data_IF_706438843865
#
_entry.id   IF_706438843865
#
_cell.length_a   1.000
_cell.length_b   1.000
_cell.length_c   1.000
_cell.angle_alpha   90.00
_cell.angle_beta   90.00
_cell.angle_gamma   90.00
#
_symmetry.space_group_name_H-M   'P 1'
#
loop_
_entity.id
_entity.type
_entity.pdbx_description
1 polymer ?
#
# COMPACT_ATOMS: atom_id res chain seq x y z
N UNK A 1 6.58 3.80 -19.52
CA UNK A 1 5.44 3.18 -19.99
C UNK A 1 4.38 4.57 -19.68
N UNK A 2 3.20 4.30 -20.33
CA UNK A 2 2.05 4.97 -19.36
C UNK A 2 0.66 4.29 -18.63
N UNK A 3 0.15 4.50 -18.34
CA UNK A 3 -0.56 4.38 -16.63
C UNK A 3 -1.49 3.23 -17.54
N UNK A 4 -2.07 3.46 -18.49
CA UNK A 4 -3.08 2.35 -19.36
C UNK A 4 -2.18 0.94 -19.27
N UNK A 5 -1.42 1.09 -19.96
CA UNK A 5 -0.12 0.42 -20.73
C UNK A 5 0.29 -0.61 -19.11
N UNK A 6 0.23 0.18 -17.76
CA UNK A 6 0.75 -0.60 -16.49
C UNK A 6 -0.69 -1.40 -15.98
N UNK A 7 -2.46 -0.78 -16.34
CA UNK A 7 -3.31 -1.31 -15.75
C UNK A 7 -3.16 -2.46 -16.89
N UNK A 8 -3.53 -2.13 -18.11
CA UNK A 8 -3.41 -3.54 -19.09
C UNK A 8 -2.11 -4.73 -18.73
N UNK A 9 -1.34 -4.35 -18.50
CA UNK A 9 0.16 -5.06 -18.77
C UNK A 9 0.09 -5.85 -17.07
N UNK A 10 -0.60 -5.36 -16.03
CA UNK A 10 -0.98 -5.95 -14.46
C UNK A 10 -0.87 -7.31 -14.49
N UNK A 11 -0.11 -7.91 -13.68
CA UNK A 11 -0.07 -9.17 -13.50
C UNK A 11 -0.79 -9.37 -12.46
N UNK A 12 -1.22 -10.71 -11.77
CA UNK A 12 -1.52 -11.04 -10.81
C UNK A 12 -0.87 -10.84 -9.76
N UNK A 13 -0.96 -10.32 -8.54
CA UNK A 13 -0.58 -10.02 -6.97
C UNK A 13 0.34 -10.99 -6.86
N UNK A 14 0.12 -12.29 -7.00
CA UNK A 14 0.66 -13.44 -6.53
C UNK A 14 1.93 -13.47 -7.54
N UNK A 15 1.94 -13.47 -9.00
CA UNK A 15 3.44 -13.56 -10.26
C UNK A 15 3.97 -12.40 -10.09
N UNK A 16 3.26 -11.32 -9.41
CA UNK A 16 4.99 -9.92 -8.72
C UNK A 16 5.05 -10.53 -7.83
N UNK A 17 6.79 -10.44 -8.23
CA UNK A 17 8.09 -11.05 -6.70
C UNK A 17 8.13 -9.87 -5.85
N UNK A 18 8.53 -9.01 -6.84
CA UNK A 18 9.17 -7.51 -6.39
C UNK A 18 8.50 -6.41 -7.15
N UNK A 19 8.05 -5.66 -6.50
CA UNK A 19 7.50 -4.37 -7.23
C UNK A 19 8.22 -3.17 -7.65
N UNK A 20 9.24 -3.42 -9.86
CA UNK A 20 9.37 -2.20 -10.06
C UNK A 20 9.30 -0.73 -9.73
N UNK A 21 9.83 0.13 -9.75
CA UNK A 21 9.40 1.64 -8.89
C UNK A 21 9.71 2.43 -10.59
N UNK A 22 8.52 3.52 -10.58
CA UNK A 22 8.78 4.18 -12.04
C UNK A 22 8.66 5.35 -11.41
N UNK A 23 9.17 6.54 -12.17
CA UNK A 23 8.77 7.93 -11.77
C UNK A 23 7.69 8.51 -12.65
N UNK A 24 6.45 8.94 -11.92
CA UNK A 24 5.15 9.48 -12.32
C UNK A 24 4.66 10.48 -11.64
N UNK A 25 5.50 11.50 -10.97
CA UNK A 25 5.29 12.61 -10.34
C UNK A 25 3.89 13.52 -10.96
N UNK A 26 2.62 13.16 -11.83
CA UNK A 26 1.76 13.93 -11.73
C UNK A 26 0.96 12.84 -11.05
N UNK A 27 1.14 11.69 -10.73
CA UNK A 27 -0.06 11.16 -10.43
C UNK A 27 0.33 10.70 -8.27
N UNK A 28 1.52 11.28 -8.02
CA UNK A 28 1.67 11.46 -6.82
C UNK A 28 1.43 12.86 -5.80
N UNK A 29 0.32 12.75 -4.81
CA UNK A 29 0.22 14.03 -4.62
C UNK A 29 1.21 14.67 -3.60
N UNK A 30 1.82 15.91 -3.22
CA UNK A 30 2.79 16.17 -2.54
C UNK A 30 2.40 15.86 -0.87
N UNK A 31 3.68 15.57 -0.43
CA UNK A 31 3.28 14.74 1.30
C UNK A 31 2.97 13.00 0.91
N UNK A 32 3.02 12.65 -0.21
CA UNK A 32 2.77 11.02 -0.23
C UNK A 32 4.53 10.90 -0.98
N UNK A 33 5.29 9.83 -0.21
CA UNK A 33 6.85 9.44 -0.51
C UNK A 33 6.42 8.29 -2.25
N UNK A 34 5.73 7.34 -1.64
CA UNK A 34 5.20 6.33 -2.73
C UNK A 34 3.75 5.98 -3.11
N UNK A 35 3.41 5.15 -3.77
CA UNK A 35 2.06 4.77 -4.21
C UNK A 35 2.12 2.94 -5.06
N UNK A 36 1.58 2.47 -4.27
CA UNK A 36 1.73 1.03 -4.95
C UNK A 36 0.46 0.78 -6.09
N UNK A 37 1.01 0.52 -7.39
CA UNK A 37 -0.13 0.95 -8.88
C UNK A 37 -0.10 -0.19 -9.16
N UNK A 38 -0.58 -1.39 -9.43
CA UNK A 38 -0.67 -2.21 -10.12
C UNK A 38 0.54 -3.09 -9.90
N UNK A 39 1.10 -3.47 -9.25
CA UNK A 39 2.40 -3.72 -8.81
C UNK A 39 3.58 -2.81 -9.41
N UNK A 40 3.26 -1.70 -9.60
CA UNK A 40 4.64 -1.14 -9.40
C UNK A 40 4.32 -0.12 -8.55
N UNK A 41 5.58 0.48 -8.23
CA UNK A 41 5.60 1.54 -7.22
C UNK A 41 5.81 2.87 -7.97
N UNK A 42 4.88 3.88 -7.81
CA UNK A 42 5.35 5.01 -8.44
C UNK A 42 5.43 6.01 -7.72
N UNK A 43 6.38 6.94 -8.15
CA UNK A 43 7.81 7.85 -7.26
C UNK A 43 7.83 9.05 -7.94
N UNK A 44 8.06 10.31 -7.17
CA UNK A 44 7.98 11.59 -7.91
C UNK A 44 9.29 11.68 -9.03
N UNK A 45 10.28 11.49 -8.74
CA UNK A 45 11.73 11.10 -9.76
C UNK A 45 12.30 9.93 -9.87
N UNK A 46 13.04 9.89 -10.84
CA UNK A 46 13.94 8.90 -11.50
C UNK A 46 14.69 8.66 -9.95
N UNK A 47 15.06 9.21 -9.69
CA UNK A 47 16.23 9.14 -8.45
C UNK A 47 15.69 8.64 -7.09
N UNK A 48 14.35 8.89 -7.39
CA UNK A 48 13.75 7.93 -5.89
C UNK A 48 13.17 6.57 -6.21
N UNK A 49 12.86 6.24 -7.56
CA UNK A 49 12.75 5.19 -8.45
C UNK A 49 13.98 4.35 -8.28
N UNK A 50 14.90 4.77 -8.81
CA UNK A 50 16.07 4.18 -9.26
C UNK A 50 16.45 3.51 -7.52
N UNK A 51 16.19 4.08 -6.50
CA UNK A 51 16.21 3.93 -4.61
C UNK A 51 15.48 2.47 -4.13
N UNK A 52 14.62 2.97 -4.58
CA UNK A 52 13.56 1.40 -4.24
C UNK A 52 14.38 0.24 -5.03
N UNK A 53 14.69 0.21 -6.75
CA UNK A 53 14.99 -0.77 -7.41
C UNK A 53 16.34 -1.16 -6.55
N UNK A 54 17.13 -0.58 -6.37
CA UNK A 54 18.50 -0.80 -5.53
C UNK A 54 18.64 -1.44 -3.97
N UNK A 55 17.69 -0.69 -3.15
CA UNK A 55 17.94 -0.68 -1.81
C UNK A 55 16.22 -1.18 -1.50
N UNK A 56 16.20 -2.17 -0.55
CA UNK A 56 15.29 -3.18 0.48
C UNK A 56 14.86 -2.03 1.52
N UNK A 57 14.50 -1.31 1.47
CA UNK A 57 14.19 -0.14 2.75
C UNK A 57 13.20 -0.56 3.45
N UNK A 58 12.67 0.57 4.30
CA UNK A 58 11.38 0.77 5.18
C UNK A 58 10.49 1.12 4.54
N UNK A 59 10.19 2.04 3.12
CA UNK A 59 9.21 2.24 2.43
C UNK A 59 8.99 1.17 1.00
N UNK A 60 10.31 0.82 0.56
CA UNK A 60 10.07 -0.13 -0.28
C UNK A 60 8.96 -1.52 0.35
N UNK A 61 9.51 -1.83 1.77
CA UNK A 61 8.93 -3.28 2.59
C UNK A 61 7.64 -2.72 2.66
N UNK A 62 7.25 -1.01 3.38
CA UNK A 62 5.96 -1.23 3.23
C UNK A 62 5.04 -1.25 1.79
N UNK A 63 5.34 -0.70 0.61
CA UNK A 63 5.19 -1.21 -0.68
C UNK A 63 4.71 -2.51 -1.19
N UNK A 64 5.98 -3.40 -0.71
CA UNK A 64 5.69 -4.90 -0.28
C UNK A 64 4.59 -5.31 0.03
N UNK A 65 3.96 -5.08 1.28
CA UNK A 65 3.14 -5.30 2.20
C UNK A 65 2.05 -5.26 1.27
N UNK A 66 1.56 -3.88 0.73
CA UNK A 66 0.72 -3.98 -0.05
C UNK A 66 0.50 -4.99 -1.44
N UNK A 67 1.14 -5.34 -1.44
CA UNK A 67 1.71 -6.42 -2.65
C UNK A 67 1.29 -7.62 -2.00
N UNK A 68 1.30 -7.59 -0.56
CA UNK A 68 0.88 -9.67 -0.38
C UNK A 68 -0.44 -9.15 0.44
N UNK A 69 -0.77 -7.72 0.87
CA UNK A 69 -2.13 -7.82 0.91
C UNK A 69 -3.57 -7.63 -0.27
N UNK A 70 -2.74 -7.41 -1.37
CA UNK A 70 -3.39 -7.55 -2.63
C UNK A 70 -3.82 -8.88 -3.06
N UNK A 71 -2.52 -9.92 -2.42
CA UNK A 71 -2.62 -11.40 -2.87
C UNK A 71 -3.81 -12.03 -2.13
N UNK A 72 -4.35 -11.50 -0.72
CA UNK A 72 -4.60 -11.62 0.76
C UNK A 72 -6.51 -11.30 0.05
N UNK A 73 -6.32 -10.18 -1.40
CA UNK A 73 -7.86 -9.75 -1.81
C UNK A 73 -8.28 -10.88 -2.98
N UNK A 74 -8.01 -12.12 -2.85
CA UNK A 74 -8.78 -12.83 -3.77
C UNK A 74 -7.98 -12.65 -4.82
N UNK A 75 -6.17 -12.70 -4.45
CA UNK A 75 -5.21 -11.98 -5.84
C UNK A 75 -5.45 -11.53 -7.01
N UNK A 76 -6.13 -10.11 -6.64
CA UNK A 76 -6.72 -9.03 -7.26
C UNK A 76 -6.43 -7.64 -6.90
N UNK A 77 -5.73 -6.83 -7.69
CA UNK A 77 -5.26 -5.25 -8.07
C UNK A 77 -6.57 -4.39 -7.75
N UNK A 78 -7.57 -5.28 -8.12
CA UNK A 78 -8.96 -4.49 -8.58
C UNK A 78 -9.90 -4.68 -6.72
N UNK A 79 -9.64 -5.97 -6.60
CA UNK A 79 -10.50 -5.55 -5.26
C UNK A 79 -10.14 -5.64 -4.10
N UNK A 80 -8.14 -5.23 -4.09
CA UNK A 80 -7.19 -4.52 -3.10
C UNK A 80 -8.10 -3.00 -3.20
N UNK A 81 -8.16 -2.71 -4.61
CA UNK A 81 -8.16 -0.83 -4.24
C UNK A 81 -9.73 -1.17 -4.02
N UNK A 82 -10.58 -1.92 -4.61
CA UNK A 82 -11.69 -1.70 -4.05
C UNK A 82 -12.06 -2.31 -2.53
N UNK A 83 -11.52 -2.57 -1.52
CA UNK A 83 -11.70 -2.91 -0.28
C UNK A 83 -10.66 -1.78 0.36
N UNK A 84 -9.37 -1.01 -0.49
CA UNK A 84 -8.88 0.14 0.00
C UNK A 84 -9.48 1.61 0.01
N UNK A 85 -10.16 1.84 -0.74
CA UNK A 85 -11.18 2.89 -1.09
C UNK A 85 -12.25 2.86 -0.55
N UNK A 86 -12.70 1.64 -0.21
CA UNK A 86 -14.26 1.46 0.89
C UNK A 86 -13.73 2.17 2.26
N UNK A 87 -12.46 1.59 2.72
CA UNK A 87 -12.00 1.39 4.27
C UNK A 87 -11.55 3.21 4.25
N UNK A 88 -10.65 3.52 3.50
CA UNK A 88 -10.64 4.68 3.02
C UNK A 88 -12.13 6.00 2.95
N UNK A 89 -12.50 5.85 2.84
CA UNK A 89 -14.33 6.88 2.49
C UNK A 89 -14.89 6.40 3.82
N UNK A 90 -14.90 4.85 4.54
CA UNK A 90 -15.58 5.02 5.92
C UNK A 90 -14.50 6.01 6.75
N UNK A 91 -13.02 5.90 6.75
CA UNK A 91 -12.57 6.63 7.55
C UNK A 91 -12.82 7.75 7.29
N UNK A 92 -12.67 8.73 6.18
CA UNK A 92 -13.07 10.05 5.69
C UNK A 92 -14.68 10.88 6.12
N UNK A 93 -15.45 9.63 5.70
CA UNK A 93 -16.88 10.10 6.19
C UNK A 93 -17.08 10.47 7.79
N UNK A 94 -16.55 9.43 8.69
CA UNK A 94 -16.51 9.41 9.91
C UNK A 94 -15.84 9.80 10.94
N UNK A 95 -14.81 9.92 10.66
CA UNK A 95 -13.41 10.82 11.36
C UNK A 95 -13.71 11.83 11.35
N UNK A 96 -13.05 12.86 11.84
CA UNK A 96 -12.32 14.27 11.97
C UNK A 96 -11.06 14.48 12.01
N UNK A 97 -10.28 13.02 11.79
CA UNK A 97 -9.05 12.89 11.63
C UNK A 97 -8.38 13.60 10.38
N UNK A 98 -7.36 14.25 10.88
CA UNK A 98 -6.42 14.92 8.99
C UNK A 98 -6.24 13.95 8.52
N UNK A 99 -6.53 13.53 7.15
CA UNK A 99 -6.41 12.81 6.07
C UNK A 99 -6.67 11.10 6.74
N UNK A 100 -7.89 11.42 7.67
CA UNK A 100 -8.37 9.89 8.36
C UNK A 100 -8.26 8.65 7.07
N UNK A 101 -8.64 9.29 5.92
CA UNK A 101 -8.65 7.99 4.91
C UNK A 101 -7.21 6.86 4.74
N UNK A 102 -6.12 7.57 5.06
CA UNK A 102 -4.85 6.86 5.17
C UNK A 102 -4.40 6.79 6.26
N UNK A 103 -4.56 7.53 7.61
CA UNK A 103 -4.58 7.24 8.98
C UNK A 103 -5.05 5.92 9.58
N UNK A 104 -6.47 5.56 9.08
CA UNK A 104 -7.35 4.26 10.21
C UNK A 104 -7.65 3.52 8.69
N UNK A 105 -6.77 3.76 7.34
CA UNK A 105 -6.88 2.42 7.00
C UNK A 105 -6.38 1.39 7.31
N UNK A 106 -6.79 0.14 7.24
CA UNK A 106 -6.51 -1.07 7.65
C UNK A 106 -5.55 -1.86 7.49
N UNK A 107 -5.55 -1.61 5.99
CA UNK A 107 -4.04 -1.42 5.61
C UNK A 107 -2.78 -0.87 5.33
N UNK A 108 -2.83 0.23 5.68
CA UNK A 108 -2.15 1.38 6.01
C UNK A 108 -1.71 1.11 7.44
N UNK A 109 -2.52 0.73 8.07
CA UNK A 109 -2.07 0.26 9.62
C UNK A 109 -1.01 -0.79 9.76
N UNK A 110 -1.30 -1.89 9.15
CA UNK A 110 -1.14 -2.81 9.12
C UNK A 110 0.78 -2.64 8.17
N UNK A 111 0.78 -2.04 6.76
CA UNK A 111 2.34 -1.53 6.23
C UNK A 111 2.85 -0.78 7.29
N UNK A 112 2.61 0.40 7.77
CA UNK A 112 2.88 1.31 9.15
C UNK A 112 3.50 0.41 10.41
N UNK A 113 3.20 -0.68 10.33
CA UNK A 113 3.46 -1.43 11.43
C UNK A 113 4.70 -2.27 11.56
N UNK A 114 4.43 -2.46 10.32
CA UNK A 114 5.97 -3.70 10.09
C UNK A 114 6.83 -3.32 8.68
N UNK A 115 6.63 -1.78 8.36
CA UNK A 115 7.72 -1.03 7.70
C UNK A 115 9.11 -1.35 7.76
N UNK A 116 9.36 -1.25 9.13
CA UNK A 116 10.74 -1.20 9.74
C UNK A 116 11.19 -2.80 9.53
N UNK A 117 10.37 -3.92 9.79
CA UNK A 117 10.15 -4.92 9.95
C UNK A 117 10.54 -5.89 8.49
N UNK A 118 11.63 -5.81 7.93
CA UNK A 118 12.02 -6.40 6.96
C UNK A 118 12.16 -7.68 6.79
N UNK A 119 11.87 -8.25 7.68
CA UNK A 119 12.02 -9.76 7.66
C UNK A 119 10.13 -9.89 7.49
N UNK A 120 9.32 -9.09 7.55
CA UNK A 120 7.74 -9.33 8.03
C UNK A 120 6.97 -9.97 6.78
N UNK A 121 7.61 -10.23 6.00
CA UNK A 121 7.43 -11.07 4.30
C UNK A 121 7.79 -12.22 4.20
N UNK A 122 8.94 -12.64 5.31
CA UNK A 122 9.74 -13.53 4.56
C UNK A 122 8.94 -15.21 5.05
N UNK A 123 8.71 -15.95 3.75
CA UNK A 123 8.02 -17.44 4.02
C UNK A 123 5.96 -17.23 3.90
N UNK A 124 6.12 -16.05 3.52
CA UNK A 124 4.58 -15.31 3.38
C UNK A 124 3.56 -15.72 1.75
N UNK A 125 2.91 -16.05 2.13
CA UNK A 125 2.85 -15.88 0.54
C UNK A 125 1.67 -15.13 0.75
N UNK A 126 1.11 -14.42 1.38
CA UNK A 126 0.28 -13.23 1.81
C UNK A 126 0.49 -12.65 2.89
N UNK A 127 -0.09 -11.54 3.50
CA UNK A 127 -0.37 -10.90 5.17
C UNK A 127 -2.19 -10.11 4.91
N UNK A 128 -2.73 -10.54 5.89
CA UNK A 128 -3.98 -10.55 6.67
C UNK A 128 -4.71 -10.33 7.87
N UNK A 129 -3.34 -9.47 8.29
CA UNK A 129 -3.28 -8.50 10.01
C UNK A 129 -4.22 -6.99 9.59
N UNK A 130 -4.70 -6.75 8.26
CA UNK A 130 -5.28 -5.56 8.10
C UNK A 130 -6.70 -6.13 8.38
N UNK A 131 -7.32 -7.30 8.41
CA UNK A 131 -8.65 -7.93 8.67
C UNK A 131 -8.78 -7.63 10.24
N UNK A 132 -7.60 -7.77 11.34
CA UNK A 132 -7.92 -7.51 12.28
C UNK A 132 -8.44 -6.24 12.53
N UNK A 133 -7.15 -5.20 12.06
CA UNK A 133 -7.47 -3.46 12.03
C UNK A 133 -9.14 -3.26 11.73
N UNK A 134 -9.19 -4.03 10.48
CA UNK A 134 -10.88 -3.73 9.60
C UNK A 134 -11.99 -4.28 10.44
N UNK A 135 -11.82 -5.20 11.69
CA UNK A 135 -12.54 -4.97 12.92
C UNK A 135 -12.84 -4.14 14.04
N UNK A 136 -11.43 -3.76 14.46
CA UNK A 136 -11.40 -2.63 15.06
C UNK A 136 -12.78 -1.27 14.52
N UNK A 137 -13.17 -0.62 15.75
CA UNK A 137 -13.94 0.81 15.35
C UNK A 137 -12.45 1.79 15.09
N UNK A 138 -13.29 3.15 14.37
CA UNK A 138 -12.61 4.38 13.96
C UNK A 138 -11.76 4.47 15.19
N UNK A 139 -12.44 4.49 16.30
CA UNK A 139 -12.08 5.26 17.13
C UNK A 139 -11.08 4.47 17.78
N UNK A 140 -10.67 3.36 18.16
CA UNK A 140 -9.34 2.20 18.51
C UNK A 140 -8.31 2.33 17.26
N UNK A 141 -8.51 2.40 16.00
CA UNK A 141 -7.63 2.77 15.00
C UNK A 141 -6.89 4.11 15.09
N UNK A 142 -7.65 4.67 15.79
CA UNK A 142 -7.35 6.29 16.02
C UNK A 142 -5.77 6.71 17.16
N UNK A 143 -6.50 5.59 18.03
CA UNK A 143 -5.09 5.49 19.27
C UNK A 143 -4.15 4.89 18.66
N UNK A 144 -3.72 4.30 17.96
CA UNK A 144 -2.96 3.14 17.37
C UNK A 144 -2.40 3.92 16.16
N UNK A 145 -2.73 4.85 15.58
CA UNK A 145 -2.19 5.40 14.07
C UNK A 145 -1.48 6.53 14.76
N UNK A 146 0.05 6.04 15.43
CA UNK A 146 0.78 7.29 15.71
C UNK A 146 2.09 7.39 15.09
N UNK A 147 1.51 6.99 13.83
CA UNK A 147 2.56 7.07 12.46
C UNK A 147 2.87 8.71 11.99
#
# INVERSE_FOLDING_TARGET
>A
MNILLMMLHAVRPSRTVDMPAVAKPFWIRKGYDALTFFGTIITHSAQEAEAFDKRFDSLKNHEMIHLYQARATHDSWVCFYLYYGWYWLQATLCSRTENAGYRLNPFELEAYRHMDELDYLDGLDETTEWRRYARMPLREREKISKF
#
